data_IF_062244076335
#
_entry.id   IF_062244076335
#
_cell.length_a   1.000
_cell.length_b   1.000
_cell.length_c   1.000
_cell.angle_alpha   90.00
_cell.angle_beta   90.00
_cell.angle_gamma   90.00
#
_symmetry.space_group_name_H-M   'P 1'
#
loop_
_entity.id
_entity.type
_entity.pdbx_description
1 polymer ?
#
# COMPACT_ATOMS: atom_id res chain seq x y z
N UNK A 1 -15.85 5.15 -57.46
CA UNK A 1 -15.62 5.81 -57.44
C UNK A 1 -14.00 5.29 -56.50
N UNK A 2 -12.60 5.33 -57.28
CA UNK A 2 -11.82 5.05 -56.97
C UNK A 2 -11.15 4.78 -55.26
N UNK A 3 -11.23 3.35 -55.61
CA UNK A 3 -10.38 3.10 -53.87
C UNK A 3 -9.28 3.91 -52.97
N UNK A 4 -9.95 4.90 -52.44
CA UNK A 4 -8.67 5.69 -51.86
C UNK A 4 -7.37 5.10 -51.19
N UNK A 5 -6.20 4.70 -52.09
CA UNK A 5 -4.75 4.22 -51.47
C UNK A 5 -4.71 4.93 -50.38
N UNK A 6 -4.57 3.51 -49.16
CA UNK A 6 -3.84 3.66 -48.50
C UNK A 6 -2.63 2.94 -48.17
N UNK A 7 -1.52 4.23 -47.92
CA UNK A 7 0.10 3.72 -48.34
C UNK A 7 0.44 3.55 -47.12
N UNK A 8 1.30 2.97 -46.77
CA UNK A 8 2.13 2.51 -45.53
C UNK A 8 3.49 2.20 -45.48
N UNK A 9 4.31 3.53 -44.76
CA UNK A 9 5.36 3.57 -44.40
C UNK A 9 5.60 3.19 -42.93
N UNK A 10 7.10 2.29 -42.71
CA UNK A 10 7.35 1.84 -41.73
C UNK A 10 9.07 2.72 -41.14
N UNK A 11 9.20 3.67 -39.95
CA UNK A 11 10.22 4.30 -39.87
C UNK A 11 11.22 3.94 -38.11
N UNK A 12 12.27 3.81 -37.95
CA UNK A 12 12.91 3.23 -36.96
C UNK A 12 12.82 1.75 -36.42
N UNK A 13 12.98 1.02 -37.59
CA UNK A 13 12.88 -0.21 -37.76
C UNK A 13 14.25 -0.83 -36.64
N UNK A 14 13.62 -1.60 -35.81
CA UNK A 14 14.79 -2.74 -34.82
C UNK A 14 14.71 -4.28 -35.00
N UNK A 15 15.49 -4.95 -35.39
CA UNK A 15 15.57 -6.49 -34.76
C UNK A 15 15.56 -6.59 -33.47
N UNK A 16 14.67 -7.06 -32.38
CA UNK A 16 15.23 -7.36 -31.15
C UNK A 16 14.91 -9.07 -30.87
N UNK A 17 16.16 -9.54 -30.94
CA UNK A 17 15.98 -10.97 -30.68
C UNK A 17 16.04 -11.45 -29.01
N UNK A 18 16.44 -10.50 -28.17
CA UNK A 18 16.13 -10.69 -26.63
C UNK A 18 14.85 -11.61 -26.57
N UNK A 19 13.28 -10.49 -26.85
CA UNK A 19 12.20 -10.40 -27.37
C UNK A 19 11.54 -11.16 -28.48
N UNK A 20 12.21 -12.11 -29.12
CA UNK A 20 12.19 -12.45 -30.78
C UNK A 20 10.91 -12.05 -31.47
N UNK A 21 11.40 -10.64 -31.34
CA UNK A 21 10.25 -9.64 -32.71
C UNK A 21 10.74 -8.35 -33.57
N UNK A 22 10.42 -8.12 -34.33
CA UNK A 22 10.77 -6.71 -35.01
C UNK A 22 9.86 -5.58 -34.52
N UNK A 23 10.48 -4.57 -34.27
CA UNK A 23 9.47 -3.23 -33.63
C UNK A 23 9.69 -1.99 -34.65
N UNK A 24 9.04 -1.38 -34.56
CA UNK A 24 9.10 -0.52 -35.47
C UNK A 24 7.79 0.64 -35.51
N UNK A 25 7.84 2.04 -35.46
CA UNK A 25 7.18 2.77 -35.89
C UNK A 25 5.98 2.74 -37.45
N UNK A 26 4.91 2.99 -37.35
CA UNK A 26 3.58 2.95 -38.52
C UNK A 26 3.36 4.56 -38.80
N UNK A 27 3.66 4.88 -40.24
CA UNK A 27 3.03 5.85 -40.88
C UNK A 27 2.15 5.24 -41.97
N UNK A 28 1.20 5.89 -41.60
CA UNK A 28 -0.19 5.09 -42.46
C UNK A 28 -0.42 6.43 -43.06
N UNK A 29 -0.51 6.72 -44.58
CA UNK A 29 -1.04 7.81 -45.10
C UNK A 29 -2.45 7.11 -45.82
N UNK A 30 -3.52 8.10 -45.83
CA UNK A 30 -4.63 7.80 -46.08
C UNK A 30 -5.50 8.68 -46.30
N UNK A 31 -5.05 9.49 -47.41
CA UNK A 31 -5.66 10.91 -47.73
C UNK A 31 -7.34 11.22 -48.26
N UNK A 32 -8.08 11.77 -47.94
CA UNK A 32 -9.30 12.17 -48.21
C UNK A 32 -10.18 10.56 -47.54
N UNK A 33 -9.89 9.64 -46.80
CA UNK A 33 -10.37 8.82 -46.18
C UNK A 33 -9.85 8.65 -44.56
N UNK A 34 -10.97 8.29 -44.07
CA UNK A 34 -11.07 8.07 -42.46
C UNK A 34 -10.32 7.11 -41.97
N UNK A 35 -9.87 7.03 -40.59
CA UNK A 35 -8.60 5.90 -39.76
C UNK A 35 -9.07 4.85 -39.89
N UNK A 36 -7.78 3.88 -40.79
CA UNK A 36 -7.88 2.66 -41.22
C UNK A 36 -8.25 1.52 -39.99
N UNK A 37 -8.12 0.45 -40.28
CA UNK A 37 -8.74 -0.11 -39.75
C UNK A 37 -7.84 -1.11 -39.26
N UNK A 38 -7.38 -1.57 -37.97
CA UNK A 38 -6.35 -2.61 -37.84
C UNK A 38 -6.30 -3.71 -38.35
N UNK A 39 -7.33 -4.13 -38.87
CA UNK A 39 -7.84 -5.30 -39.67
C UNK A 39 -6.65 -5.40 -40.90
N UNK A 40 -7.04 -4.41 -41.44
CA UNK A 40 -6.59 -3.81 -42.71
C UNK A 40 -4.71 -3.74 -42.60
N UNK A 41 -4.81 -2.92 -42.05
CA UNK A 41 -3.17 -2.54 -41.72
C UNK A 41 -1.86 -4.13 -41.16
N UNK A 42 -2.99 -4.82 -40.56
CA UNK A 42 -2.04 -5.78 -40.42
C UNK A 42 -2.13 -6.78 -41.40
N UNK A 43 -3.48 -6.76 -42.49
CA UNK A 43 -2.77 -7.60 -43.73
C UNK A 43 -1.79 -7.07 -44.67
N UNK A 44 -1.82 -5.74 -44.65
CA UNK A 44 -0.96 -5.17 -45.46
C UNK A 44 0.86 -4.89 -44.84
N UNK A 45 0.86 -5.29 -43.62
CA UNK A 45 1.96 -5.55 -43.17
C UNK A 45 2.43 -6.99 -43.59
N UNK A 46 1.32 -7.46 -43.10
CA UNK A 46 1.52 -9.61 -43.42
C UNK A 46 2.42 -9.54 -45.02
N UNK A 47 1.90 -8.80 -45.82
CA UNK A 47 2.17 -8.47 -46.94
C UNK A 47 3.43 -7.97 -47.42
N UNK A 48 3.76 -6.91 -46.91
CA UNK A 48 5.01 -6.46 -46.51
C UNK A 48 6.09 -6.82 -46.09
N UNK A 49 5.81 -7.84 -45.47
CA UNK A 49 6.65 -8.74 -44.55
C UNK A 49 6.79 -10.07 -44.03
N UNK A 50 6.30 -10.33 -45.54
CA UNK A 50 6.23 -11.95 -45.99
C UNK A 50 5.84 -12.75 -44.09
N UNK A 51 4.87 -12.09 -43.28
CA UNK A 51 4.41 -13.17 -42.23
C UNK A 51 3.56 -13.46 -42.73
N UNK A 52 3.41 -14.74 -42.67
CA UNK A 52 2.24 -15.81 -42.95
C UNK A 52 1.20 -15.59 -41.99
N UNK A 53 0.93 -15.66 -40.38
CA UNK A 53 0.12 -15.63 -39.60
C UNK A 53 -0.01 -14.08 -39.44
N UNK A 54 -1.63 -13.70 -39.55
CA UNK A 54 -1.61 -12.35 -38.64
C UNK A 54 -2.23 -12.11 -37.42
N UNK A 55 -1.93 -13.25 -36.52
CA UNK A 55 -1.92 -12.94 -35.39
C UNK A 55 -0.38 -12.42 -34.87
N UNK A 56 0.95 -12.92 -35.01
CA UNK A 56 1.51 -12.40 -34.47
C UNK A 56 1.81 -11.06 -34.82
N UNK A 57 0.76 -10.56 -35.63
CA UNK A 57 0.89 -9.04 -36.05
C UNK A 57 0.33 -8.10 -35.00
N UNK A 58 0.84 -7.06 -34.22
CA UNK A 58 0.09 -6.21 -33.28
C UNK A 58 0.61 -4.68 -33.72
N UNK A 59 -0.48 -4.06 -33.84
CA UNK A 59 -0.67 -2.67 -34.32
C UNK A 59 -1.45 -1.63 -33.16
N UNK A 60 -0.68 -1.28 -32.56
CA UNK A 60 -1.22 -0.45 -31.40
C UNK A 60 -0.98 1.32 -31.34
N UNK A 61 -1.91 1.80 -30.18
CA UNK A 61 -1.74 3.33 -30.26
C UNK A 61 -1.32 4.48 -31.68
N UNK A 62 -2.23 4.17 -32.06
CA UNK A 62 -2.42 5.68 -33.55
C UNK A 62 -2.97 6.40 -32.95
N UNK A 63 -2.59 7.51 -33.77
CA UNK A 63 -2.70 9.05 -33.59
C UNK A 63 -2.81 9.71 -35.12
N UNK A 64 -3.87 10.05 -35.77
CA UNK A 64 -4.11 11.00 -36.23
C UNK A 64 -3.91 12.29 -36.58
N UNK A 65 -2.76 12.86 -37.23
CA UNK A 65 -2.33 14.27 -37.46
C UNK A 65 -3.53 15.31 -37.42
N UNK A 66 -3.55 16.31 -36.89
CA UNK A 66 -4.04 17.09 -37.14
C UNK A 66 -4.30 17.55 -38.71
N UNK A 67 -5.56 17.83 -39.33
CA UNK A 67 -5.45 18.25 -40.63
C UNK A 67 -5.71 16.65 -41.49
N UNK A 68 -5.88 15.46 -40.60
CA UNK A 68 -5.90 14.65 -40.98
C UNK A 68 -5.34 13.89 -42.10
N UNK A 69 -5.81 12.89 -42.88
CA UNK A 69 -4.60 11.71 -43.88
C UNK A 69 -3.45 11.39 -43.57
N UNK A 70 -2.94 11.66 -42.21
CA UNK A 70 -2.11 10.85 -41.72
C UNK A 70 -1.84 10.34 -40.25
N UNK A 71 -2.00 8.95 -40.14
CA UNK A 71 -1.83 8.60 -38.90
C UNK A 71 -0.67 7.92 -38.20
N UNK A 72 0.30 7.84 -37.14
CA UNK A 72 0.87 7.46 -36.71
C UNK A 72 0.98 6.33 -35.70
N UNK A 73 1.58 5.16 -35.83
CA UNK A 73 1.40 3.94 -34.71
C UNK A 73 2.81 3.25 -34.38
N UNK A 74 2.34 2.31 -33.74
CA UNK A 74 3.41 1.43 -33.42
C UNK A 74 3.42 0.07 -34.04
N UNK A 75 3.58 -0.89 -34.80
CA UNK A 75 4.03 -2.20 -34.97
C UNK A 75 5.37 -2.83 -34.45
N UNK A 76 4.63 -4.20 -34.28
CA UNK A 76 5.18 -5.62 -33.10
C UNK A 76 5.13 -6.77 -34.20
N UNK A 77 6.23 -7.47 -34.79
CA UNK A 77 6.18 -8.59 -35.81
C UNK A 77 6.44 -9.73 -34.66
N UNK A 78 6.09 -10.73 -34.38
CA UNK A 78 7.10 -11.40 -33.67
C UNK A 78 6.94 -12.98 -34.21
N UNK A 79 8.07 -13.37 -34.40
CA UNK A 79 8.66 -14.71 -35.03
C UNK A 79 7.62 -16.21 -34.99
N UNK A 80 6.96 -16.48 -33.48
CA UNK A 80 5.99 -17.08 -33.55
C UNK A 80 4.50 -16.36 -32.82
N UNK A 81 3.85 -17.50 -32.39
CA UNK A 81 2.39 -16.71 -31.88
C UNK A 81 2.51 -17.02 -30.20
N UNK A 82 3.28 -18.00 -29.98
CA UNK A 82 3.91 -18.46 -28.51
C UNK A 82 4.91 -17.22 -28.22
N UNK A 83 5.99 -16.88 -28.67
CA UNK A 83 6.33 -16.00 -28.49
C UNK A 83 5.80 -14.60 -28.18
N UNK A 84 4.82 -14.26 -29.14
CA UNK A 84 3.82 -13.29 -28.78
C UNK A 84 2.84 -13.41 -27.57
N UNK A 85 2.17 -14.24 -27.05
CA UNK A 85 1.18 -14.55 -26.00
C UNK A 85 2.66 -14.53 -24.91
N UNK A 86 3.81 -14.75 -24.64
CA UNK A 86 4.88 -14.57 -23.66
C UNK A 86 5.12 -13.72 -23.88
N UNK A 87 5.62 -12.26 -24.24
CA UNK A 87 5.80 -11.29 -24.35
C UNK A 87 5.37 -9.93 -24.32
N UNK A 88 3.89 -10.03 -24.90
CA UNK A 88 2.63 -9.09 -24.88
C UNK A 88 2.53 -8.96 -23.38
N UNK A 89 1.73 -7.65 -23.30
CA UNK A 89 1.18 -7.43 -22.24
C UNK A 89 -0.36 -7.66 -22.33
N UNK A 90 -1.43 -8.18 -21.48
CA UNK A 90 -2.16 -8.91 -21.78
C UNK A 90 -3.23 -8.39 -22.04
N UNK A 91 -3.82 -6.94 -22.15
CA UNK A 91 -4.76 -6.35 -22.36
C UNK A 91 -4.36 -5.96 -24.21
N UNK A 92 -3.57 -6.31 -25.07
CA UNK A 92 -3.30 -6.61 -25.84
C UNK A 92 -3.64 -7.89 -26.84
N UNK A 93 -3.22 -8.89 -25.91
CA UNK A 93 -3.71 -10.08 -26.37
C UNK A 93 -5.30 -10.25 -26.25
N UNK A 94 -5.97 -9.55 -25.41
CA UNK A 94 -7.28 -9.53 -25.19
C UNK A 94 -7.91 -8.87 -26.67
N UNK A 95 -7.50 -7.75 -26.68
CA UNK A 95 -7.82 -7.02 -27.89
C UNK A 95 -7.69 -7.91 -29.36
N UNK A 96 -6.77 -8.94 -29.25
CA UNK A 96 -6.33 -9.87 -30.48
C UNK A 96 -6.95 -11.18 -30.46
N UNK A 97 -8.24 -11.00 -29.72
CA UNK A 97 -8.73 -12.54 -29.04
C UNK A 97 -8.02 -13.75 -28.81
N UNK A 98 -6.70 -13.36 -28.46
CA UNK A 98 -5.75 -14.93 -28.30
C UNK A 98 -5.89 -14.58 -26.85
N UNK A 99 -6.28 -14.02 -26.03
CA UNK A 99 -6.91 -14.42 -24.27
C UNK A 99 -8.40 -13.57 -24.50
N UNK A 100 -9.18 -14.58 -23.21
CA UNK A 100 -10.38 -13.79 -22.88
C UNK A 100 -10.19 -13.01 -21.42
N UNK A 101 -10.86 -11.64 -21.33
CA UNK A 101 -10.81 -10.65 -20.37
C UNK A 101 -11.66 -11.69 -18.91
N UNK A 102 -10.92 -11.58 -18.02
CA UNK A 102 -11.83 -11.70 -16.83
C UNK A 102 -11.94 -10.75 -16.08
N UNK A 103 -13.59 -10.80 -16.15
CA UNK A 103 -14.00 -9.73 -15.48
C UNK A 103 -14.69 -9.96 -14.37
N UNK A 104 -13.64 -9.67 -13.27
CA UNK A 104 -13.82 -9.25 -11.98
C UNK A 104 -13.63 -8.23 -11.45
N UNK A 105 -14.90 -7.36 -10.59
CA UNK A 105 -14.58 -6.24 -10.06
C UNK A 105 -13.98 -5.80 -8.29
N UNK A 106 -12.84 -5.41 -8.74
CA UNK A 106 -11.99 -5.51 -7.30
C UNK A 106 -12.27 -5.16 -6.70
N UNK A 107 -13.53 -4.52 -5.85
CA UNK A 107 -13.97 -4.11 -4.92
C UNK A 107 -14.16 -5.72 -4.06
N UNK A 108 -15.28 -6.45 -5.30
CA UNK A 108 -15.84 -7.51 -4.70
C UNK A 108 -14.52 -8.48 -4.73
N UNK A 109 -13.75 -8.86 -4.96
CA UNK A 109 -12.30 -9.62 -5.08
C UNK A 109 -11.89 -8.96 -3.44
N UNK A 110 -11.43 -8.22 -3.39
CA UNK A 110 -11.19 -7.58 -1.80
C UNK A 110 -11.80 -7.72 -1.03
N UNK A 111 -12.88 -6.83 -1.27
CA UNK A 111 -14.34 -7.90 -0.12
C UNK A 111 -14.15 -8.85 0.47
N UNK A 112 -14.26 -9.96 -0.37
CA UNK A 112 -14.00 -11.49 -0.22
C UNK A 112 -13.05 -12.08 0.33
N UNK A 113 -11.49 -10.95 0.02
CA UNK A 113 -10.77 -11.59 0.60
C UNK A 113 -10.23 -11.08 2.27
N UNK A 114 -11.32 -10.00 2.60
CA UNK A 114 -11.29 -9.43 4.14
C UNK A 114 -12.75 -10.44 4.51
N UNK A 115 -13.66 -11.11 4.14
CA UNK A 115 -14.47 -11.88 4.80
C UNK A 115 -13.63 -13.37 4.98
N UNK A 116 -12.47 -13.91 4.27
CA UNK A 116 -12.18 -15.15 4.19
C UNK A 116 -11.17 -14.94 5.28
N UNK A 117 -10.31 -14.02 5.70
CA UNK A 117 -9.29 -13.63 6.73
C UNK A 117 -9.89 -13.72 8.03
N UNK A 118 -11.68 -13.72 7.98
CA UNK A 118 -12.22 -13.99 9.75
C UNK A 118 -12.20 -15.14 10.27
N UNK A 119 -12.59 -15.72 8.87
CA UNK A 119 -12.69 -17.30 9.37
C UNK A 119 -11.47 -18.88 8.97
N UNK A 120 -11.54 -19.27 10.11
CA UNK A 120 -10.25 -20.49 9.79
C UNK A 120 -10.36 -21.96 9.72
N UNK A 121 -9.85 -22.57 9.13
CA UNK A 121 -9.81 -23.90 8.61
C UNK A 121 -10.25 -24.31 7.43
N UNK A 122 -11.44 -25.04 6.81
CA UNK A 122 -11.68 -25.31 5.52
C UNK A 122 -13.28 -24.52 5.73
N UNK A 123 -13.23 -23.72 6.71
CA UNK A 123 -14.58 -22.63 6.33
C UNK A 123 -14.12 -21.63 5.31
N UNK A 124 -12.99 -21.71 5.15
CA UNK A 124 -12.18 -20.47 4.37
C UNK A 124 -12.62 -20.56 3.08
N UNK A 125 -12.75 -22.01 2.43
CA UNK A 125 -12.99 -21.94 1.20
C UNK A 125 -14.48 -21.82 0.62
N UNK A 126 -15.52 -21.93 1.64
CA UNK A 126 -16.95 -21.75 1.90
C UNK A 126 -17.41 -20.32 2.15
N UNK A 127 -16.51 -19.27 2.68
CA UNK A 127 -16.93 -18.22 2.96
C UNK A 127 -17.14 -16.87 1.27
N UNK A 128 -17.04 -18.13 0.43
CA UNK A 128 -17.44 -17.47 -0.90
C UNK A 128 -18.95 -17.94 -1.23
N UNK A 129 -19.38 -19.26 -0.88
CA UNK A 129 -20.56 -19.50 -1.06
C UNK A 129 -21.79 -19.23 0.01
N UNK A 130 -21.76 -18.34 0.82
CA UNK A 130 -23.24 -18.28 1.42
C UNK A 130 -24.01 -18.04 0.60
N UNK A 131 -24.41 -18.70 -0.11
CA UNK A 131 -26.01 -18.74 -0.93
C UNK A 131 -26.78 -17.64 0.25
N UNK A 132 -27.49 -16.82 -0.28
CA UNK A 132 -28.71 -16.61 0.68
C UNK A 132 -29.54 -17.39 0.77
N UNK A 133 -29.35 -17.75 2.40
CA UNK A 133 -30.91 -18.43 2.72
C UNK A 133 -31.51 -18.17 2.85
N UNK A 134 -33.25 -17.92 1.50
CA UNK A 134 -33.95 -17.51 1.90
C UNK A 134 -34.81 -17.78 3.28
N UNK A 135 -35.00 -17.26 3.89
CA UNK A 135 -35.85 -16.84 5.06
C UNK A 135 -37.51 -17.41 4.93
N UNK A 136 -37.48 -18.26 5.61
CA UNK A 136 -38.99 -18.82 5.53
C UNK A 136 -39.82 -18.49 6.53
N UNK A 137 -40.57 -18.22 7.02
CA UNK A 137 -41.79 -18.14 8.17
C UNK A 137 -41.75 -19.11 9.30
N UNK A 138 -41.29 -19.81 8.53
CA UNK A 138 -40.94 -21.53 10.07
C UNK A 138 -40.42 -21.12 11.12
N UNK A 139 -39.13 -19.79 11.06
CA UNK A 139 -38.54 -19.98 12.13
C UNK A 139 -38.42 -18.88 12.98
N UNK A 140 -40.09 -18.16 13.28
CA UNK A 140 -40.93 -17.64 14.09
C UNK A 140 -41.38 -18.46 15.13
N UNK A 141 -41.94 -18.96 15.12
CA UNK A 141 -42.62 -20.24 16.19
C UNK A 141 -41.81 -20.74 16.58
N UNK A 142 -40.34 -21.09 17.02
CA UNK A 142 -39.57 -21.70 18.36
C UNK A 142 -39.10 -20.52 19.45
N UNK A 143 -39.98 -19.44 19.76
CA UNK A 143 -39.54 -18.61 19.99
C UNK A 143 -40.48 -18.20 21.62
N UNK A 144 -41.44 -18.62 21.51
CA UNK A 144 -42.30 -19.01 22.63
C UNK A 144 -42.67 -20.26 22.92
N UNK A 145 -41.23 -20.66 24.12
CA UNK A 145 -41.95 -21.15 25.70
C UNK A 145 -40.51 -21.32 26.64
N UNK A 146 -40.49 -21.13 27.62
CA UNK A 146 -39.82 -20.93 28.50
C UNK A 146 -39.79 -22.02 29.61
N UNK A 147 -38.91 -22.55 29.90
CA UNK A 147 -38.79 -23.59 31.41
C UNK A 147 -37.41 -23.88 31.54
N UNK A 148 -36.78 -22.69 32.50
CA UNK A 148 -36.58 -23.13 33.77
C UNK A 148 -35.42 -24.24 34.35
N UNK A 149 -34.40 -23.91 35.44
CA UNK A 149 -34.12 -24.50 36.32
C UNK A 149 -32.60 -25.53 36.10
N UNK A 150 -31.48 -24.93 37.20
CA UNK A 150 -31.21 -25.96 38.30
C UNK A 150 -29.48 -26.94 37.56
N UNK A 151 -28.34 -26.16 38.48
CA UNK A 151 -27.15 -26.88 38.77
C UNK A 151 -26.12 -27.20 38.19
N UNK A 152 -25.04 -26.20 38.28
CA UNK A 152 -24.03 -26.48 39.47
C UNK A 152 -23.06 -28.10 39.31
N UNK A 153 -21.46 -27.72 39.11
CA UNK A 153 -20.25 -28.98 39.23
C UNK A 153 -19.84 -28.96 37.72
N UNK A 154 -18.32 -28.89 37.79
CA UNK A 154 -17.60 -29.67 38.02
C UNK A 154 -15.64 -29.51 37.80
N UNK A 155 -15.22 -29.02 38.87
CA UNK A 155 -13.89 -29.00 38.45
C UNK A 155 -13.05 -30.01 37.88
N UNK A 156 -11.95 -30.31 37.43
CA UNK A 156 -10.95 -31.35 37.56
C UNK A 156 -9.47 -30.52 36.88
N UNK A 157 -8.16 -30.61 38.15
CA UNK A 157 -7.16 -30.26 37.45
C UNK A 157 -6.29 -31.50 37.01
N UNK A 158 -5.67 -31.09 35.72
CA UNK A 158 -4.13 -31.88 35.86
C UNK A 158 -2.70 -31.10 35.87
N UNK A 159 -1.93 -31.50 36.51
CA UNK A 159 -0.93 -30.93 36.86
C UNK A 159 0.12 -32.11 35.65
N UNK A 160 1.05 -31.23 34.86
CA UNK A 160 2.61 -32.65 35.15
C UNK A 160 3.61 -31.53 34.89
N UNK A 161 4.56 -31.84 35.67
CA UNK A 161 6.15 -31.21 35.51
C UNK A 161 6.69 -31.99 34.89
N UNK A 162 7.96 -31.53 34.05
CA UNK A 162 9.01 -32.10 33.68
C UNK A 162 10.31 -31.12 33.59
N UNK A 163 11.33 -31.47 34.78
CA UNK A 163 12.33 -31.05 34.91
C UNK A 163 13.78 -31.32 33.59
N UNK A 164 13.63 -30.31 32.83
CA UNK A 164 15.24 -31.02 32.17
C UNK A 164 16.24 -30.06 31.98
N UNK A 165 17.05 -30.28 32.35
CA UNK A 165 18.49 -29.03 32.59
C UNK A 165 19.40 -28.49 31.08
N UNK A 166 18.69 -27.68 30.59
CA UNK A 166 19.62 -26.74 29.68
C UNK A 166 19.71 -25.19 30.33
N UNK A 167 20.76 -24.51 30.88
CA UNK A 167 21.11 -23.24 30.56
C UNK A 167 21.83 -22.52 29.96
N UNK A 168 21.46 -21.35 29.74
CA UNK A 168 22.51 -20.87 28.98
C UNK A 168 22.47 -20.67 27.07
N UNK A 169 21.62 -20.25 26.53
CA UNK A 169 21.84 -18.86 25.74
C UNK A 169 20.36 -17.52 26.06
N UNK A 170 19.59 -17.94 26.48
CA UNK A 170 17.85 -17.72 26.27
C UNK A 170 17.84 -16.93 26.92
N UNK A 171 18.29 -16.80 28.36
CA UNK A 171 17.99 -15.55 29.19
C UNK A 171 18.48 -14.25 28.96
N UNK A 172 19.90 -14.27 28.14
CA UNK A 172 20.39 -12.88 27.75
C UNK A 172 20.09 -11.84 26.48
N UNK A 173 18.98 -13.03 25.56
CA UNK A 173 18.35 -12.45 24.58
C UNK A 173 16.87 -11.94 24.86
N UNK A 174 16.17 -12.55 25.87
CA UNK A 174 14.95 -11.92 26.21
C UNK A 174 15.31 -10.96 27.81
N UNK A 175 16.44 -11.03 28.34
CA UNK A 175 16.44 -9.42 28.93
C UNK A 175 16.87 -8.54 27.82
N UNK A 176 17.79 -8.57 26.93
CA UNK A 176 17.85 -7.29 25.89
C UNK A 176 16.48 -7.33 25.34
N UNK A 177 16.10 -8.14 24.85
CA UNK A 177 14.55 -7.79 24.52
C UNK A 177 13.85 -6.77 25.45
N UNK A 178 13.95 -7.28 26.59
CA UNK A 178 12.66 -6.42 27.60
C UNK A 178 13.45 -5.05 27.98
N UNK A 179 14.85 -5.24 27.79
CA UNK A 179 14.98 -3.81 28.13
C UNK A 179 15.55 -2.67 27.10
N UNK A 180 15.40 -3.40 26.01
CA UNK A 180 15.31 -2.30 24.82
C UNK A 180 13.42 -2.18 24.69
N UNK A 181 12.69 -2.97 24.88
CA UNK A 181 11.19 -2.86 25.24
C UNK A 181 10.83 -1.40 26.39
N UNK A 182 11.13 -1.48 27.38
CA UNK A 182 11.42 -0.47 28.54
C UNK A 182 11.77 0.59 27.96
N UNK A 183 13.27 0.63 27.25
CA UNK A 183 13.88 1.86 26.76
C UNK A 183 12.81 2.85 25.89
N UNK A 184 11.91 1.72 24.42
CA UNK A 184 11.52 2.55 23.29
C UNK A 184 9.99 2.93 24.28
N UNK A 185 9.83 2.20 25.08
CA UNK A 185 8.19 2.77 26.30
C UNK A 185 8.54 4.39 26.55
N UNK A 186 10.03 4.15 27.31
CA UNK A 186 10.02 5.57 27.85
C UNK A 186 10.04 6.85 27.17
N UNK A 187 10.86 6.74 25.65
CA UNK A 187 10.86 7.57 24.49
C UNK A 187 9.11 8.03 24.09
N UNK A 188 8.74 7.45 23.78
CA UNK A 188 7.19 6.68 23.06
C UNK A 188 6.17 7.55 24.33
N UNK A 189 6.82 7.13 25.68
CA UNK A 189 5.32 8.19 26.47
C UNK A 189 5.92 9.22 26.66
N UNK A 190 7.05 9.61 26.17
CA UNK A 190 7.29 10.89 26.34
C UNK A 190 6.45 11.91 24.83
N UNK A 191 6.55 11.15 23.41
CA UNK A 191 5.77 11.67 22.77
C UNK A 191 4.63 11.79 22.78
N UNK A 192 3.38 10.83 23.32
CA UNK A 192 2.50 10.83 23.79
C UNK A 192 2.12 12.11 24.85
N UNK A 193 3.30 12.29 25.97
CA UNK A 193 2.84 13.95 26.45
C UNK A 193 2.51 15.33 25.34
N UNK A 194 3.43 15.26 25.00
CA UNK A 194 3.24 16.17 24.16
C UNK A 194 2.60 15.98 23.10
N UNK A 195 1.85 15.07 22.77
CA UNK A 195 0.33 14.79 21.98
C UNK A 195 -0.44 15.24 22.04
N UNK A 196 -0.45 15.47 24.19
CA UNK A 196 -1.66 16.16 24.92
C UNK A 196 -1.50 17.01 25.07
N UNK A 197 -0.08 17.52 25.52
CA UNK A 197 0.45 19.05 25.14
C UNK A 197 -0.55 20.00 24.09
N UNK A 198 -0.10 19.25 22.92
CA UNK A 198 -0.78 20.44 21.85
C UNK A 198 -1.74 20.04 21.47
N UNK A 199 -3.10 19.79 22.18
CA UNK A 199 -4.35 19.36 22.25
C UNK A 199 -4.58 20.48 22.92
N UNK A 200 -3.85 20.52 24.66
CA UNK A 200 -4.43 20.98 25.44
C UNK A 200 -4.01 22.68 25.33
N UNK A 201 -3.02 23.11 24.88
CA UNK A 201 -2.73 24.42 24.18
C UNK A 201 -3.38 24.58 23.21
N UNK A 202 -4.13 23.81 21.66
CA UNK A 202 -5.04 24.25 21.00
C UNK A 202 -4.23 24.35 19.96
N UNK A 203 -2.42 24.21 19.55
CA UNK A 203 -1.40 24.29 18.66
C UNK A 203 -2.03 23.53 17.53
N UNK A 204 -2.45 21.95 17.52
CA UNK A 204 -2.67 21.31 16.83
C UNK A 204 -3.25 20.25 16.83
N UNK A 205 -3.33 18.75 16.41
CA UNK A 205 -3.93 17.44 16.48
C UNK A 205 -3.00 16.57 17.74
N UNK A 206 -3.63 15.37 17.83
CA UNK A 206 -3.19 14.50 18.89
C UNK A 206 -1.74 14.03 18.40
N UNK A 207 -0.64 14.52 18.19
CA UNK A 207 0.04 13.65 17.27
C UNK A 207 1.29 14.43 18.32
N UNK A 208 2.78 13.93 18.52
CA UNK A 208 3.65 14.28 19.25
C UNK A 208 5.05 13.56 18.60
N UNK A 209 6.04 13.83 18.36
CA UNK A 209 7.34 13.73 18.37
C UNK A 209 8.72 13.62 19.08
N UNK A 210 9.57 13.08 19.41
CA UNK A 210 10.99 12.95 20.15
C UNK A 210 11.98 12.91 19.27
N UNK A 211 13.09 12.89 19.13
CA UNK A 211 14.04 13.09 18.54
C UNK A 211 15.26 12.49 19.73
N UNK A 212 16.05 11.59 20.03
CA UNK A 212 16.67 10.84 20.76
C UNK A 212 17.91 10.73 20.07
N UNK A 213 19.14 10.92 20.55
CA UNK A 213 20.63 10.68 20.42
C UNK A 213 21.45 9.99 21.28
N UNK A 214 21.92 9.01 21.50
CA UNK A 214 22.71 8.51 22.62
C UNK A 214 21.48 8.17 24.09
N UNK A 215 20.33 8.06 23.77
CA UNK A 215 19.50 7.49 24.82
C UNK A 215 19.43 9.50 25.54
N UNK A 216 19.42 10.50 25.31
CA UNK A 216 19.21 11.42 25.12
C UNK A 216 18.50 12.17 24.25
N UNK A 217 16.95 13.07 24.71
CA UNK A 217 16.39 13.63 23.94
C UNK A 217 16.68 15.17 23.49
N UNK A 218 16.91 15.06 22.57
CA UNK A 218 17.58 16.26 21.83
C UNK A 218 16.25 17.18 21.62
N UNK A 219 15.51 17.03 21.14
CA UNK A 219 14.20 17.44 20.88
C UNK A 219 12.91 16.52 21.10
N UNK A 220 11.44 17.41 21.74
CA UNK A 220 10.39 17.11 21.64
C UNK A 220 9.50 18.18 21.18
N UNK A 221 8.20 17.47 20.25
CA UNK A 221 7.77 18.58 19.17
C UNK A 221 6.20 18.03 19.59
N UNK A 222 5.16 18.39 19.18
CA UNK A 222 3.72 18.15 19.05
C UNK A 222 3.45 19.03 17.65
N UNK A 223 2.28 18.54 17.32
CA UNK A 223 1.47 18.99 15.62
C UNK A 223 1.41 20.71 16.22
N UNK A 224 2.11 21.30 15.47
CA UNK A 224 1.95 23.03 15.46
C UNK A 224 0.77 23.70 14.16
N UNK A 225 0.28 22.88 13.48
CA UNK A 225 -0.32 23.34 12.29
C UNK A 225 -1.25 24.35 12.37
N UNK A 226 -1.38 24.80 13.78
CA UNK A 226 -2.78 25.64 14.12
C UNK A 226 -2.00 26.81 14.21
N UNK A 227 -0.71 26.46 15.32
CA UNK A 227 -0.11 27.68 15.66
C UNK A 227 0.71 28.32 14.71
N UNK A 228 1.33 27.85 14.05
CA UNK A 228 2.10 27.97 12.39
C UNK A 228 1.66 28.71 11.55
N UNK A 229 0.17 28.18 11.45
CA UNK A 229 -0.36 28.59 10.01
C UNK A 229 -0.19 28.27 9.34
N UNK A 230 0.59 26.28 9.51
CA UNK A 230 1.44 25.62 8.57
C UNK A 230 1.36 24.65 7.96
N UNK A 231 0.68 24.40 6.86
CA UNK A 231 0.14 22.71 6.87
C UNK A 231 1.22 21.67 6.61
N UNK A 232 2.50 21.99 7.05
CA UNK A 232 3.91 20.60 7.28
C UNK A 232 4.36 21.12 8.45
N UNK A 233 3.48 21.47 9.63
CA UNK A 233 4.16 21.27 11.01
C UNK A 233 3.57 20.55 11.44
N UNK A 234 3.69 19.42 11.38
CA UNK A 234 3.40 17.91 11.74
C UNK A 234 4.59 17.97 13.15
N UNK A 235 4.07 16.76 13.41
CA UNK A 235 5.13 16.52 15.09
C UNK A 235 6.45 16.12 14.53
N UNK A 236 6.09 14.96 13.45
CA UNK A 236 7.83 14.55 13.06
C UNK A 236 8.62 15.62 12.13
N UNK A 237 7.84 15.98 11.74
CA UNK A 237 8.71 17.54 10.65
C UNK A 237 9.06 18.15 11.30
N UNK A 238 8.17 19.14 12.47
CA UNK A 238 8.86 19.55 13.66
C UNK A 238 9.94 19.49 14.32
N UNK A 239 10.17 18.31 14.96
CA UNK A 239 10.64 17.73 15.54
C UNK A 239 12.24 17.89 14.96
N UNK A 240 12.26 16.99 13.56
CA UNK A 240 12.91 17.04 12.90
C UNK A 240 14.08 18.79 12.48
N UNK A 241 13.27 19.70 12.14
CA UNK A 241 13.61 21.08 11.86
C UNK A 241 14.11 21.50 13.32
N UNK A 242 13.70 21.74 14.46
CA UNK A 242 14.15 21.88 16.13
C UNK A 242 15.52 21.17 15.89
N UNK A 243 15.28 19.66 15.63
CA UNK A 243 16.54 19.17 15.92
C UNK A 243 17.99 19.61 15.07
N UNK A 244 17.50 19.83 13.82
CA UNK A 244 18.53 20.32 12.85
C UNK A 244 19.13 21.17 13.53
N UNK A 245 18.31 22.35 13.62
CA UNK A 245 18.72 23.79 14.20
C UNK A 245 19.21 23.63 15.29
N UNK A 246 19.21 22.55 16.65
CA UNK A 246 19.83 22.47 17.98
C UNK A 246 21.11 21.68 17.83
N UNK A 247 21.52 21.01 16.83
CA UNK A 247 22.64 20.35 16.55
C UNK A 247 23.31 20.75 15.13
N UNK A 248 23.17 22.04 14.56
CA UNK A 248 23.45 22.84 13.63
C UNK A 248 23.86 21.41 12.16
N UNK A 249 23.08 21.07 11.91
CA UNK A 249 23.46 20.15 10.79
C UNK A 249 21.98 19.61 10.45
N UNK A 250 22.35 19.26 8.91
CA UNK A 250 20.92 18.21 8.46
C UNK A 250 20.48 17.30 8.19
N UNK A 251 21.78 16.34 8.78
CA UNK A 251 22.02 14.84 8.67
C UNK A 251 22.00 14.27 9.77
N UNK A 252 21.02 13.75 10.22
CA UNK A 252 20.44 13.00 12.08
C UNK A 252 20.89 11.54 11.90
N UNK A 253 22.21 11.05 11.04
CA UNK A 253 22.19 9.41 11.26
C UNK A 253 22.16 8.49 12.30
N UNK A 254 22.74 9.62 13.32
CA UNK A 254 23.34 8.69 14.99
C UNK A 254 21.86 9.14 15.77
N UNK A 255 20.48 9.93 14.82
CA UNK A 255 19.38 9.76 16.08
C UNK A 255 18.38 8.96 15.50
N UNK A 256 17.66 8.54 16.33
CA UNK A 256 16.36 7.69 16.51
C UNK A 256 14.87 8.77 16.51
N UNK A 257 14.65 8.55 15.94
CA UNK A 257 12.72 9.20 16.08
C UNK A 257 11.27 8.58 16.71
N UNK A 258 10.91 8.88 17.69
CA UNK A 258 9.86 8.14 18.35
C UNK A 258 8.68 9.07 18.28
N UNK A 259 7.48 8.48 17.46
CA UNK A 259 5.85 8.80 16.99
C UNK A 259 5.51 8.47 17.65
N UNK A 260 4.42 9.23 18.29
CA UNK A 260 2.97 8.59 19.06
C UNK A 260 2.01 7.77 18.37
N UNK A 261 2.26 8.30 16.88
CA UNK A 261 1.31 7.50 15.45
C UNK A 261 2.18 7.30 14.37
N UNK A 262 1.55 6.51 13.55
CA UNK A 262 2.25 6.07 12.38
C UNK A 262 2.59 7.53 12.05
N UNK A 263 3.45 7.78 11.11
CA UNK A 263 3.93 8.91 10.18
C UNK A 263 3.39 8.90 8.71
N UNK A 264 2.58 10.41 8.18
CA UNK A 264 1.83 10.23 7.20
C UNK A 264 3.27 10.26 6.20
N UNK A 265 2.40 10.06 4.48
CA UNK A 265 3.56 9.91 3.37
C UNK A 265 4.77 11.48 3.79
N UNK A 266 4.59 12.49 3.84
CA UNK A 266 5.23 13.69 4.07
C UNK A 266 6.20 13.75 5.41
N UNK A 267 5.63 13.19 6.54
CA UNK A 267 6.47 12.94 7.66
C UNK A 267 7.62 12.08 7.48
N UNK A 268 7.28 10.60 6.65
CA UNK A 268 8.11 9.51 6.39
C UNK A 268 9.01 10.23 5.44
N UNK A 269 8.38 10.72 4.90
CA UNK A 269 9.58 11.44 3.69
C UNK A 269 10.70 12.47 4.62
N UNK A 270 10.10 13.05 5.04
CA UNK A 270 11.36 13.65 6.15
C UNK A 270 12.20 13.26 6.35
N UNK A 271 11.85 12.00 7.66
CA UNK A 271 12.46 11.44 8.00
C UNK A 271 13.90 10.33 7.37
N UNK A 272 13.27 10.37 6.33
CA UNK A 272 14.07 9.44 5.42
C UNK A 272 15.00 10.34 4.98
N UNK A 273 14.90 11.39 4.64
CA UNK A 273 15.60 12.45 3.82
C UNK A 273 16.11 13.32 5.02
N UNK A 274 16.38 13.04 6.34
CA UNK A 274 17.18 13.59 7.53
C UNK A 274 18.20 12.56 7.96
N UNK A 275 17.76 11.49 7.33
CA UNK A 275 18.79 9.71 7.49
C UNK A 275 18.77 9.59 8.83
N UNK A 276 17.75 9.90 9.59
CA UNK A 276 17.44 9.10 10.79
C UNK A 276 17.22 7.54 10.82
N UNK A 277 18.45 6.97 11.95
CA UNK A 277 18.60 5.39 11.42
C UNK A 277 17.29 4.98 12.39
N UNK A 278 16.75 5.41 13.03
CA UNK A 278 15.29 4.19 13.18
C UNK A 278 14.67 5.16 13.54
N UNK A 279 13.11 4.63 13.26
CA UNK A 279 11.74 4.95 13.60
C UNK A 279 10.91 3.91 14.56
N UNK A 280 10.47 4.76 15.35
CA UNK A 280 9.60 3.54 16.29
C UNK A 280 8.56 4.60 16.60
N UNK A 281 7.07 3.89 16.23
CA UNK A 281 5.88 4.69 16.34
C UNK A 281 4.64 3.91 17.35
N UNK A 282 3.81 4.46 17.71
CA UNK A 282 3.30 3.93 19.09
C UNK A 282 1.73 2.94 18.20
N UNK A 283 0.99 3.96 17.37
CA UNK A 283 -0.30 3.51 16.54
C UNK A 283 -0.45 3.57 15.50
N UNK A 284 -1.36 2.45 14.86
CA UNK A 284 -1.11 2.36 13.48
C UNK A 284 -2.33 3.32 13.05
N UNK A 285 -1.78 3.90 11.69
CA UNK A 285 -2.88 5.27 11.24
C UNK A 285 -4.22 4.91 11.01
N UNK A 286 -4.93 3.92 10.97
CA UNK A 286 -5.99 3.09 11.47
C UNK A 286 -6.99 4.20 12.42
N UNK A 287 -6.10 4.27 13.40
CA UNK A 287 -6.78 5.05 14.84
C UNK A 287 -7.12 6.17 14.93
N UNK A 288 -5.99 6.81 13.78
CA UNK A 288 -5.99 8.44 13.78
C UNK A 288 -7.56 8.46 12.51
N UNK A 289 -7.32 8.01 11.72
CA UNK A 289 -8.50 7.36 10.86
C UNK A 289 -9.93 7.63 11.73
N UNK A 290 -10.25 6.44 12.38
CA UNK A 290 -11.37 6.43 13.11
C UNK A 290 -11.76 7.04 13.59
N UNK A 291 -11.03 8.97 14.08
CA UNK A 291 -11.16 9.63 14.82
C UNK A 291 -11.57 11.22 13.85
N UNK A 292 -11.68 10.72 12.07
CA UNK A 292 -11.89 11.46 11.72
C UNK A 292 -10.90 12.32 10.22
N UNK A 293 -9.80 11.88 10.62
CA UNK A 293 -8.57 11.89 9.67
C UNK A 293 -8.30 11.63 8.68
N UNK A 294 -7.60 11.82 7.56
CA UNK A 294 -8.04 11.83 6.48
C UNK A 294 -6.89 10.24 5.69
N UNK A 295 -7.87 9.68 4.83
CA UNK A 295 -7.32 7.94 4.77
C UNK A 295 -6.05 8.06 3.92
N UNK A 296 -5.16 9.62 3.61
CA UNK A 296 -4.03 9.72 3.12
C UNK A 296 -3.15 9.29 4.34
N UNK A 297 -3.26 9.51 5.37
CA UNK A 297 -2.26 8.60 6.77
C UNK A 297 -1.58 7.62 6.29
N UNK A 298 -2.54 6.47 5.91
CA UNK A 298 -2.76 4.90 5.74
C UNK A 298 -1.50 4.26 4.90
N UNK A 299 -1.07 5.43 4.21
CA UNK A 299 -0.18 4.94 2.79
C UNK A 299 1.16 4.96 2.89
N UNK A 300 1.51 5.68 3.84
CA UNK A 300 2.70 5.68 3.99
C UNK A 300 4.07 5.05 4.25
N UNK A 301 3.10 3.58 5.00
CA UNK A 301 4.49 1.97 5.38
C UNK A 301 3.82 1.43 4.36
N UNK A 302 2.75 1.47 3.32
CA UNK A 302 2.46 0.40 2.71
C UNK A 302 3.93 0.65 1.34
N UNK A 303 4.77 -0.26 1.75
CA UNK A 303 5.77 -0.60 0.54
C UNK A 303 7.10 -0.85 1.30
N UNK A 304 7.21 -0.65 2.44
CA UNK A 304 8.70 -0.61 3.27
C UNK A 304 9.60 -1.57 3.36
N UNK A 305 9.21 -2.26 2.57
CA UNK A 305 10.41 -3.88 2.56
C UNK A 305 11.84 -2.92 1.08
N UNK A 306 11.18 -2.12 0.67
CA UNK A 306 12.03 -1.30 0.26
C UNK A 306 13.03 -0.27 1.43
N UNK A 307 12.56 0.02 1.58
CA UNK A 307 13.49 1.38 2.57
C UNK A 307 13.87 0.43 4.26
N UNK A 308 13.64 -0.29 4.41
CA UNK A 308 14.00 -1.24 5.34
C UNK A 308 15.68 -1.30 4.96
N UNK A 309 15.77 -1.99 3.55
CA UNK A 309 17.14 -1.84 2.68
C UNK A 309 18.05 -0.49 2.93
N UNK A 310 17.58 0.58 2.81
CA UNK A 310 17.66 1.80 2.80
C UNK A 310 18.26 2.29 4.40
N UNK A 311 19.26 1.93 4.90
CA UNK A 311 19.50 2.31 5.90
C UNK A 311 18.76 2.71 7.51
N UNK A 312 17.74 2.80 7.41
CA UNK A 312 16.41 2.64 8.33
C UNK A 312 15.53 1.96 8.99
N UNK A 313 15.74 1.50 10.13
CA UNK A 313 15.02 0.12 10.80
C UNK A 313 13.58 1.25 10.90
N UNK A 314 12.57 0.40 11.11
CA UNK A 314 11.10 0.77 11.14
C UNK A 314 10.59 0.02 12.35
N UNK A 315 10.01 0.14 13.18
CA UNK A 315 9.84 -0.64 14.50
C UNK A 315 8.38 -0.02 15.27
N UNK A 316 7.34 -0.84 14.78
CA UNK A 316 6.00 -1.09 15.99
C UNK A 316 6.66 -0.97 17.11
N UNK A 317 5.81 -0.04 18.50
CA UNK A 317 5.77 -0.13 19.81
C UNK A 317 4.84 -1.52 20.22
N UNK A 318 4.87 -2.62 20.88
CA UNK A 318 4.47 -3.61 21.24
C UNK A 318 4.17 -3.30 22.73
N UNK A 319 2.80 -3.93 23.38
CA UNK A 319 2.79 -3.72 24.08
C UNK A 319 1.78 -2.59 24.96
N UNK A 320 2.59 -1.84 26.07
CA UNK A 320 1.94 -1.23 27.14
C UNK A 320 2.17 0.77 26.14
N UNK A 321 3.25 0.67 25.18
CA UNK A 321 3.59 1.56 24.71
C UNK A 321 2.43 1.92 23.59
N UNK A 322 1.89 0.66 23.33
CA UNK A 322 0.68 1.31 21.89
C UNK A 322 -0.58 1.48 22.54
N UNK A 323 -0.70 0.95 23.86
CA UNK A 323 -2.30 0.99 24.19
C UNK A 323 -1.89 2.17 24.95
N UNK A 324 -1.25 3.17 25.74
CA UNK A 324 -0.95 4.66 25.70
C UNK A 324 -1.00 5.31 24.88
N UNK A 325 -0.94 5.41 23.62
CA UNK A 325 -0.20 5.97 22.16
C UNK A 325 -2.05 6.06 21.69
N UNK A 326 -2.69 4.82 21.80
CA UNK A 326 -4.57 4.95 21.56
C UNK A 326 -5.20 5.56 22.06
N UNK A 327 -4.69 5.47 23.76
CA UNK A 327 -5.80 6.38 24.66
C UNK A 327 -5.71 7.81 24.51
N UNK A 328 -4.09 8.44 24.01
CA UNK A 328 -4.61 9.73 23.28
C UNK A 328 -5.94 10.29 22.89
N UNK A 329 -5.28 9.28 21.56
CA UNK A 329 -6.93 9.69 20.26
C UNK A 329 -8.44 9.66 20.82
N UNK A 330 -8.34 8.58 22.25
CA UNK A 330 -10.30 8.69 22.56
C UNK A 330 -9.80 9.34 23.59
N UNK A 331 -8.71 9.88 24.34
CA UNK A 331 -9.52 10.90 25.43
C UNK A 331 -9.53 12.20 24.63
N UNK A 332 -8.62 12.56 23.57
CA UNK A 332 -8.46 13.93 22.99
C UNK A 332 -9.71 13.88 21.84
N UNK A 333 -10.22 13.01 22.10
CA UNK A 333 -11.67 13.06 20.65
C UNK A 333 -12.75 14.46 20.82
N UNK A 334 -13.04 14.82 22.03
CA UNK A 334 -14.19 15.90 22.52
C UNK A 334 -13.23 17.32 22.27
N UNK A 335 -11.89 17.12 22.67
CA UNK A 335 -11.22 18.79 23.02
C UNK A 335 -10.58 19.05 21.46
N UNK A 336 -10.72 18.25 20.35
CA UNK A 336 -9.76 18.60 19.29
C UNK A 336 -11.32 19.01 17.99
N UNK A 337 -11.64 19.78 17.24
CA UNK A 337 -12.48 19.97 16.21
C UNK A 337 -11.61 19.96 14.90
N UNK A 338 -11.49 18.94 14.11
CA UNK A 338 -11.34 19.10 12.89
C UNK A 338 -11.38 20.23 12.42
N UNK A 339 -10.90 20.66 11.57
CA UNK A 339 -10.98 22.22 10.55
C UNK A 339 -11.81 21.45 9.22
#
# INVERSE_FOLDING_TARGET
MADKAVTIRTRKFMTNRLLSRKQFIIDVLHPGRANVSKAELKEKLGNLYEVKDQNTIFVFKFRTHFGGGKSTGFGLIYDTVDNAKKYEPKYRLIRNGLATKIEKSRKQMKERKNRSKKVRGVKKTKAGDAAKKKFTIWDFFNCLVPHRTVRSLAEIIIVLEANDRTISVASAFSAHQQAVQDRDHKFLSRAVEEAYKGVECGDGGPFGAVVVQNDEIIMSCHNMVLKNTDPTAHAEVTAIREACKKLDRIELSDCEIYASCEPCPMCFGAIHLSRVKRLVYGVEAEAAIAIGFDDFIADALRGTGFYQKAHLEIKKADGSGAVIAEQVFQKTKSKFTMY
#
